data_IF_950111644035
#
_entry.id   IF_950111644035
#
_cell.length_a   1.000
_cell.length_b   1.000
_cell.length_c   1.000
_cell.angle_alpha   90.00
_cell.angle_beta   90.00
_cell.angle_gamma   90.00
#
_symmetry.space_group_name_H-M   'P 1'
#
loop_
_entity.id
_entity.type
_entity.pdbx_description
1 polymer ?
#
# COMPACT_ATOMS: atom_id res chain seq x y z
N UNK A 1 12.79 -8.07 -12.82
CA UNK A 1 11.45 -8.42 -12.02
C UNK A 1 11.42 -7.60 -10.96
N UNK A 2 10.11 -7.00 -10.46
CA UNK A 2 9.99 -6.15 -9.69
C UNK A 2 9.43 -7.05 -8.72
N UNK A 3 9.73 -6.40 -7.47
CA UNK A 3 9.08 -6.46 -6.00
C UNK A 3 8.23 -5.68 -5.93
N UNK A 4 6.71 -6.03 -5.70
CA UNK A 4 5.89 -4.50 -5.59
C UNK A 4 4.92 -5.00 -4.14
N UNK A 5 5.00 -5.22 -2.90
CA UNK A 5 4.18 -5.60 -1.69
C UNK A 5 3.02 -4.48 -1.11
N UNK A 6 1.98 -5.38 -1.52
CA UNK A 6 0.42 -4.49 -1.16
C UNK A 6 0.70 -4.39 0.15
N UNK A 7 0.43 -3.76 0.65
CA UNK A 7 0.46 -3.37 2.63
C UNK A 7 -1.37 -3.35 2.98
N UNK A 8 -2.03 -4.03 2.86
CA UNK A 8 -3.55 -4.08 3.82
C UNK A 8 -3.57 -3.22 5.38
N UNK A 9 -4.08 -1.82 5.20
CA UNK A 9 -3.92 -1.30 6.47
C UNK A 9 -5.19 -1.19 7.43
N UNK A 10 -5.76 -2.16 7.24
CA UNK A 10 -6.26 -2.19 8.50
C UNK A 10 -6.74 -3.53 8.78
N UNK A 11 -7.10 -3.13 10.46
CA UNK A 11 -7.02 -4.87 11.21
C UNK A 11 -8.69 -5.01 11.87
N UNK A 12 -9.40 -3.91 11.65
CA UNK A 12 -11.01 -4.38 11.66
C UNK A 12 -11.51 -5.49 11.61
N UNK A 13 -12.08 -5.33 12.65
CA UNK A 13 -13.54 -6.94 12.22
C UNK A 13 -14.15 -6.92 11.25
N UNK A 14 -14.47 -7.70 10.07
CA UNK A 14 -15.39 -7.29 8.98
C UNK A 14 -14.96 -6.16 7.78
N UNK A 15 -13.30 -5.79 7.96
CA UNK A 15 -12.68 -5.01 7.25
C UNK A 15 -13.25 -5.51 5.96
N UNK A 16 -13.90 -4.06 5.49
CA UNK A 16 -14.34 -4.03 3.41
C UNK A 16 -12.56 -3.94 2.80
N UNK A 17 -12.29 -3.32 3.27
CA UNK A 17 -10.72 -3.08 2.73
C UNK A 17 -9.69 -3.91 1.75
N UNK A 18 -10.28 -5.34 2.81
CA UNK A 18 -9.18 -6.41 2.27
C UNK A 18 -10.05 -7.40 1.28
N UNK A 19 -11.07 -7.10 0.50
CA UNK A 19 -11.49 -7.36 -0.74
C UNK A 19 -10.74 -6.41 -1.82
N UNK A 20 -10.64 -5.31 -1.65
CA UNK A 20 -9.94 -4.37 -2.41
C UNK A 20 -8.39 -4.87 -2.78
N UNK A 21 -7.83 -5.77 -1.59
CA UNK A 21 -6.30 -5.81 -1.32
C UNK A 21 -6.32 -6.79 -2.12
N UNK A 22 -7.32 -7.56 -2.37
CA UNK A 22 -7.03 -9.39 -2.87
C UNK A 22 -6.94 -8.89 -4.84
N UNK A 23 -8.29 -8.11 -4.82
CA UNK A 23 -8.59 -7.57 -6.00
C UNK A 23 -6.98 -7.14 -6.63
N UNK A 24 -6.75 -6.09 -5.96
CA UNK A 24 -5.37 -5.44 -6.75
C UNK A 24 -4.08 -6.20 -6.67
N UNK A 25 -4.57 -7.31 -5.30
CA UNK A 25 -3.29 -8.43 -5.60
C UNK A 25 -3.39 -9.04 -6.99
N UNK A 26 -4.60 -9.32 -7.16
CA UNK A 26 -4.76 -10.07 -8.34
C UNK A 26 -4.42 -10.44 -9.70
N UNK A 27 -4.93 -8.49 -9.79
CA UNK A 27 -4.42 -7.67 -10.76
C UNK A 27 -2.80 -7.89 -11.22
N UNK A 28 -2.54 -7.42 -10.25
CA UNK A 28 -0.72 -7.03 -10.03
C UNK A 28 -0.11 -8.78 -10.43
N UNK A 29 -0.17 -9.87 -9.97
CA UNK A 29 -0.24 -11.00 -10.21
C UNK A 29 -0.14 -11.50 -11.64
N UNK A 30 -0.92 -11.00 -12.35
CA UNK A 30 -1.14 -10.78 -13.82
C UNK A 30 -0.10 -10.69 -14.68
N UNK A 31 0.57 -9.15 -14.02
CA UNK A 31 1.92 -8.11 -14.61
C UNK A 31 2.85 -9.23 -14.90
N UNK A 32 3.44 -9.40 -16.08
CA UNK A 32 4.88 -10.07 -16.36
C UNK A 32 5.99 -9.05 -15.71
N UNK A 33 6.69 -9.80 -15.30
CA UNK A 33 7.69 -9.46 -14.71
C UNK A 33 7.76 -8.95 -13.24
N UNK A 34 6.51 -9.28 -12.58
CA UNK A 34 6.62 -8.70 -11.24
C UNK A 34 6.08 -10.12 -10.16
N UNK A 35 6.78 -9.29 -8.98
CA UNK A 35 6.93 -10.78 -7.49
C UNK A 35 5.64 -9.30 -7.01
N UNK A 36 4.98 -10.30 -6.28
CA UNK A 36 4.00 -9.67 -5.21
C UNK A 36 3.68 -10.51 -4.33
N UNK A 37 3.41 -9.61 -3.13
CA UNK A 37 2.36 -9.94 -1.73
C UNK A 37 1.53 -9.19 -1.22
N UNK A 38 0.92 -10.30 -0.11
CA UNK A 38 -0.12 -8.75 0.70
C UNK A 38 0.33 -8.99 1.83
N UNK A 39 0.77 -8.09 2.20
CA UNK A 39 1.10 -7.57 4.05
C UNK A 39 -0.18 -6.97 4.56
N UNK A 40 -0.46 -8.07 5.19
CA UNK A 40 -1.84 -7.98 6.19
C UNK A 40 -1.46 -7.54 7.32
N UNK A 41 -1.86 -6.06 7.81
CA UNK A 41 -1.55 -6.03 9.23
C UNK A 41 -2.28 -6.50 10.31
N UNK A 42 -3.45 -7.30 9.93
CA UNK A 42 -4.08 -8.18 11.12
C UNK A 42 -3.31 -9.05 11.11
N UNK A 43 -2.16 -9.73 10.22
CA UNK A 43 -1.12 -11.09 10.54
C UNK A 43 -0.28 -10.32 11.34
N UNK A 44 0.09 -9.20 11.12
CA UNK A 44 1.92 -8.41 11.58
C UNK A 44 1.64 -8.37 12.85
N UNK A 45 -0.18 -7.95 13.19
CA UNK A 45 -0.07 -7.58 14.67
C UNK A 45 0.90 -6.82 16.03
N UNK A 46 1.25 -5.51 14.99
CA UNK A 46 2.49 -4.84 16.10
C UNK A 46 1.23 -4.35 16.70
N UNK A 47 2.50 -4.31 17.86
CA UNK A 47 2.24 -3.43 19.03
C UNK A 47 2.18 -1.68 18.64
N UNK A 48 1.83 -1.33 20.05
CA UNK A 48 2.12 0.56 19.60
C UNK A 48 3.67 0.52 19.17
N UNK A 49 4.01 1.48 18.47
CA UNK A 49 5.30 1.83 17.74
C UNK A 49 5.90 3.05 19.28
N UNK A 50 6.89 2.11 19.93
CA UNK A 50 7.69 2.93 20.95
C UNK A 50 9.06 3.54 20.17
N UNK A 51 10.08 2.44 19.30
CA UNK A 51 11.05 3.14 18.60
C UNK A 51 11.29 2.54 16.84
N UNK A 52 11.93 2.77 16.08
CA UNK A 52 12.17 2.48 14.39
C UNK A 52 12.75 0.99 14.71
N UNK A 53 12.47 0.53 14.18
CA UNK A 53 13.45 -0.88 13.47
C UNK A 53 14.69 -0.52 13.42
N UNK A 54 15.33 0.30 12.47
CA UNK A 54 16.89 0.69 12.75
C UNK A 54 17.38 1.02 13.82
N UNK A 55 16.78 1.45 15.45
CA UNK A 55 17.10 1.48 16.55
C UNK A 55 16.79 0.77 17.53
N UNK A 56 16.70 -0.60 17.27
CA UNK A 56 16.15 -1.78 18.28
C UNK A 56 17.06 -2.57 18.08
N UNK A 57 17.30 -3.41 19.06
CA UNK A 57 18.38 -4.94 18.94
C UNK A 57 17.00 -5.84 19.56
N UNK A 58 16.04 -5.54 20.12
CA UNK A 58 14.59 -6.44 20.09
C UNK A 58 13.69 -6.14 19.49
N UNK A 59 13.13 -6.10 17.98
CA UNK A 59 11.97 -5.94 17.72
C UNK A 59 10.65 -6.66 17.59
N UNK A 60 9.79 -5.95 17.78
CA UNK A 60 8.77 -6.87 17.98
C UNK A 60 8.37 -7.97 17.03
N UNK A 61 7.42 -9.18 17.07
CA UNK A 61 7.68 -10.46 16.19
C UNK A 61 7.22 -9.99 14.83
N UNK A 62 7.89 -10.83 13.39
CA UNK A 62 7.77 -10.04 12.49
C UNK A 62 8.04 -8.79 11.88
N UNK A 63 8.69 -8.09 12.58
CA UNK A 63 8.91 -6.53 12.32
C UNK A 63 9.99 -6.30 11.42
N UNK A 64 11.14 -7.32 11.51
CA UNK A 64 12.31 -7.68 10.98
C UNK A 64 11.45 -8.02 9.44
N UNK A 65 11.00 -8.78 9.90
CA UNK A 65 9.89 -9.28 8.17
C UNK A 65 9.75 -8.45 7.49
N UNK A 66 8.78 -7.46 7.73
CA UNK A 66 8.10 -6.48 7.47
C UNK A 66 8.70 -5.39 6.79
N UNK A 67 10.01 -5.34 7.98
CA UNK A 67 11.19 -4.24 7.36
C UNK A 67 12.01 -4.73 6.09
N UNK A 68 12.32 -5.78 6.17
CA UNK A 68 13.14 -6.51 4.93
C UNK A 68 12.30 -6.61 3.64
N UNK A 69 11.34 -6.96 3.99
CA UNK A 69 10.05 -7.30 2.31
C UNK A 69 10.31 -5.57 2.11
N UNK A 70 9.92 -4.46 2.67
CA UNK A 70 9.63 -2.93 2.01
C UNK A 70 10.78 -2.55 1.52
N UNK A 71 12.27 -2.67 2.19
CA UNK A 71 13.51 -2.60 2.08
C UNK A 71 13.87 -2.96 0.62
N UNK A 72 13.80 -4.48 0.26
CA UNK A 72 13.84 -5.22 -1.13
C UNK A 72 12.98 -4.33 -2.24
N UNK A 73 11.80 -3.93 -1.73
CA UNK A 73 10.61 -3.40 -2.57
C UNK A 73 11.22 -2.36 -3.65
N UNK A 74 11.01 -2.58 -4.92
CA UNK A 74 11.13 -1.51 -5.85
C UNK A 74 10.02 -0.52 -5.72
N UNK A 75 9.03 -0.40 -5.40
CA UNK A 75 7.68 0.16 -5.22
C UNK A 75 6.50 -0.70 -4.44
N UNK A 76 5.65 0.38 -3.40
CA UNK A 76 5.13 -0.09 -2.84
C UNK A 76 3.36 0.12 -2.86
N UNK A 77 2.19 -0.90 -2.80
CA UNK A 77 0.90 -0.17 -3.27
C UNK A 77 0.25 0.03 -1.16
N UNK A 78 -0.23 0.67 -0.81
CA UNK A 78 -1.18 1.29 0.42
C UNK A 78 -2.48 0.88 -0.15
N UNK A 79 -2.82 -0.05 0.65
CA UNK A 79 -4.71 0.06 0.58
C UNK A 79 -5.20 0.15 2.03
N UNK A 80 -5.80 1.76 1.75
CA UNK A 80 -6.22 1.53 3.23
C UNK A 80 -7.96 2.52 3.20
N UNK A 81 -8.80 1.94 4.11
CA UNK A 81 -10.24 2.31 4.70
C UNK A 81 -9.90 4.01 4.90
N UNK A 82 -10.82 4.58 5.15
CA UNK A 82 -11.11 5.82 5.45
C UNK A 82 -11.86 5.66 7.05
N UNK A 83 -11.59 5.95 8.26
CA UNK A 83 -11.73 5.99 9.17
C UNK A 83 -12.02 7.75 9.90
N UNK A 84 -13.16 7.75 10.06
CA UNK A 84 -12.86 9.30 10.45
C UNK A 84 -12.12 11.09 9.79
N UNK A 85 -12.47 10.64 8.32
CA UNK A 85 -11.79 11.17 7.32
C UNK A 85 -10.13 11.03 7.44
N UNK A 86 -9.83 10.09 7.92
CA UNK A 86 -8.06 9.76 7.72
C UNK A 86 -8.04 8.38 7.83
N UNK A 87 -6.89 8.05 7.42
CA UNK A 87 -6.11 6.32 7.39
C UNK A 87 -6.32 5.88 8.99
N UNK A 88 -6.52 4.65 9.09
CA UNK A 88 -6.40 3.67 10.36
C UNK A 88 -4.89 3.86 11.14
N UNK A 89 -5.61 4.32 12.26
CA UNK A 89 -4.36 3.95 13.82
C UNK A 89 -3.17 3.05 13.26
N UNK A 90 -3.76 1.97 13.07
CA UNK A 90 -2.82 0.33 12.72
C UNK A 90 -2.11 0.91 11.75
N UNK A 91 -2.46 1.58 10.56
CA UNK A 91 -1.57 1.53 9.43
C UNK A 91 -0.42 2.54 9.65
N UNK A 92 -0.55 3.71 9.89
CA UNK A 92 0.01 4.78 10.90
C UNK A 92 1.44 4.29 11.62
N UNK A 93 0.90 3.30 12.79
CA UNK A 93 2.02 2.63 13.54
C UNK A 93 2.62 1.64 12.76
N UNK A 94 2.50 0.92 12.17
CA UNK A 94 2.65 0.15 10.85
C UNK A 94 3.80 0.58 10.51
N UNK A 95 3.41 2.26 9.61
CA UNK A 95 4.68 3.24 8.53
C UNK A 95 5.65 3.82 9.57
N UNK A 96 5.04 4.36 10.77
CA UNK A 96 6.14 4.94 11.79
C UNK A 96 7.34 4.09 12.05
N UNK A 97 7.41 2.75 12.59
CA UNK A 97 8.74 1.27 12.53
C UNK A 97 9.79 1.83 11.33
N UNK A 98 9.19 2.13 10.27
CA UNK A 98 10.19 1.99 8.95
C UNK A 98 10.58 3.62 9.09
N UNK A 99 11.77 3.91 8.07
CA UNK A 99 11.86 5.10 7.53
C UNK A 99 12.68 5.05 6.19
N UNK A 100 14.46 4.58 6.49
CA UNK A 100 14.78 4.50 5.76
C UNK A 100 14.23 3.26 4.54
N UNK A 101 13.39 2.59 5.17
CA UNK A 101 13.19 1.42 3.92
C UNK A 101 12.23 2.09 2.51
N UNK A 102 11.51 3.38 3.28
CA UNK A 102 10.82 4.06 2.35
C UNK A 102 11.45 4.37 1.29
N UNK A 103 13.04 5.09 1.70
CA UNK A 103 13.36 5.93 0.96
C UNK A 103 13.10 5.69 -0.89
N UNK A 104 12.91 7.27 -1.43
CA UNK A 104 13.03 6.95 -3.20
C UNK A 104 12.10 5.99 -3.75
N UNK A 105 11.18 5.63 -3.02
CA UNK A 105 10.42 4.50 -3.50
C UNK A 105 9.03 5.01 -4.07
N UNK A 106 8.73 4.45 -5.73
CA UNK A 106 7.22 4.66 -5.45
C UNK A 106 6.24 4.28 -4.71
N UNK A 107 5.23 5.00 -4.67
CA UNK A 107 4.22 4.47 -3.76
C UNK A 107 3.00 4.69 -3.95
N UNK A 108 2.00 3.50 -4.94
CA UNK A 108 0.53 3.22 -5.04
C UNK A 108 -0.40 3.65 -3.97
N UNK A 109 -1.58 4.21 -3.98
CA UNK A 109 -2.54 4.74 -2.80
C UNK A 109 -3.55 4.17 -3.15
N UNK A 110 -4.71 2.99 -2.86
CA UNK A 110 -5.83 2.77 -2.93
C UNK A 110 -6.42 2.69 -1.46
N UNK A 111 -7.51 3.59 -1.73
CA UNK A 111 -8.49 4.23 -0.62
C UNK A 111 -9.88 3.25 -1.10
N UNK A 112 -10.35 3.11 0.31
CA UNK A 112 -12.03 2.54 0.35
C UNK A 112 -12.95 3.29 1.33
N UNK A 113 -13.84 3.57 1.07
CA UNK A 113 -14.82 4.07 1.73
C UNK A 113 -16.46 3.50 1.73
N UNK A 114 -17.08 3.27 2.63
CA UNK A 114 -18.61 3.46 2.62
C UNK A 114 -19.12 4.14 2.21
N UNK A 115 -19.40 5.27 2.11
CA UNK A 115 -19.87 6.68 1.32
C UNK A 115 -19.05 7.02 -0.03
N UNK A 116 -19.72 7.67 -0.78
CA UNK A 116 -19.66 8.07 -1.82
C UNK A 116 -18.38 9.08 -2.33
N UNK A 117 -17.86 9.27 -1.58
CA UNK A 117 -16.11 10.10 -1.87
C UNK A 117 -14.98 9.19 -2.35
N UNK A 118 -14.94 7.54 -1.85
CA UNK A 118 -13.97 7.08 -1.80
C UNK A 118 -13.07 6.95 -1.25
N UNK A 119 -12.52 7.54 -0.38
CA UNK A 119 -11.79 7.48 0.70
C UNK A 119 -10.79 9.11 0.52
N UNK A 120 -11.06 9.97 0.14
CA UNK A 120 -10.06 10.96 -0.60
C UNK A 120 -9.84 11.80 0.30
N UNK A 121 -10.13 11.87 2.08
CA UNK A 121 -9.37 12.76 3.07
C UNK A 121 -8.27 11.56 3.46
N UNK A 122 -8.22 10.14 3.35
CA UNK A 122 -7.55 9.59 3.52
C UNK A 122 -6.31 9.58 2.28
N UNK A 123 -6.72 9.40 0.99
CA UNK A 123 -6.05 9.62 -0.03
C UNK A 123 -5.09 10.74 0.11
N UNK A 124 -5.58 11.94 0.76
CA UNK A 124 -4.96 13.26 1.08
C UNK A 124 -3.92 13.44 1.76
N UNK A 125 -4.28 12.68 3.21
CA UNK A 125 -3.07 12.34 4.51
C UNK A 125 -2.27 11.39 3.93
N UNK A 126 -2.34 10.30 3.34
CA UNK A 126 -1.34 9.50 3.22
C UNK A 126 -0.51 9.97 1.79
N UNK A 127 -1.06 10.54 1.05
CA UNK A 127 0.49 11.96 -0.12
C UNK A 127 0.94 12.15 0.78
N UNK A 128 0.41 13.26 2.37
CA UNK A 128 1.37 13.73 2.76
C UNK A 128 2.55 12.83 3.61
N UNK A 129 1.69 11.84 4.15
CA UNK A 129 2.93 10.71 4.94
C UNK A 129 3.67 10.31 4.30
N UNK A 130 3.38 9.81 3.16
CA UNK A 130 4.30 9.18 2.43
C UNK A 130 5.73 10.16 1.77
N UNK A 131 5.24 11.27 1.43
CA UNK A 131 6.48 12.54 1.10
C UNK A 131 7.50 12.56 2.12
N UNK A 132 6.65 12.49 3.50
CA UNK A 132 7.36 12.70 4.48
C UNK A 132 8.75 11.16 5.13
N UNK A 133 7.80 10.12 4.47
CA UNK A 133 8.93 9.12 4.90
C UNK A 133 9.94 8.90 3.70
N UNK A 134 10.19 10.00 2.85
CA UNK A 134 10.94 10.54 1.51
C UNK A 134 10.76 9.21 0.55
N UNK A 135 9.25 8.63 0.48
CA UNK A 135 8.58 7.98 -0.76
C UNK A 135 7.90 8.66 -1.97
N UNK A 136 7.70 8.34 -2.90
CA UNK A 136 7.05 9.07 -4.07
C UNK A 136 5.55 8.63 -4.62
N UNK A 137 4.63 9.17 -3.90
CA UNK A 137 3.30 8.95 -3.97
C UNK A 137 2.86 9.28 -5.46
N UNK A 138 2.56 8.22 -6.22
CA UNK A 138 2.29 8.20 -7.98
C UNK A 138 1.21 9.20 -7.82
N UNK A 139 1.19 10.08 -9.16
CA UNK A 139 -0.26 10.88 -9.33
C UNK A 139 -1.54 10.18 -9.43
N UNK A 140 -1.28 9.16 -10.04
CA UNK A 140 -2.70 8.12 -9.92
C UNK A 140 -3.18 7.48 -8.46
N UNK A 141 -4.33 7.05 -8.53
CA UNK A 141 -4.83 6.66 -7.53
C UNK A 141 -6.08 4.91 -7.71
N UNK A 142 -6.53 4.14 -6.88
CA UNK A 142 -7.46 3.28 -7.23
C UNK A 142 -8.53 4.26 -5.94
N UNK A 143 -9.59 4.99 -6.36
CA UNK A 143 -10.72 5.48 -4.83
C UNK A 143 -11.86 4.17 -4.89
N UNK A 144 -12.11 3.61 -3.94
CA UNK A 144 -13.04 2.40 -4.15
C UNK A 144 -14.35 3.53 -3.20
N UNK A 145 -15.32 3.39 -3.75
CA UNK A 145 -16.90 4.50 -2.48
C UNK A 145 -17.55 2.98 -2.95
N UNK A 146 -18.33 3.05 -2.04
CA UNK A 146 -19.93 2.41 -1.43
C UNK A 146 -19.06 0.90 -1.76
N UNK A 147 -18.02 0.63 -0.94
CA UNK A 147 -17.39 -0.67 -0.75
C UNK A 147 -18.53 -1.92 -0.60
N UNK A 148 -19.70 -1.72 -0.06
CA UNK A 148 -20.00 -2.80 -0.06
C UNK A 148 -21.18 -3.25 -0.87
N UNK A 149 -21.63 -2.44 -1.99
CA UNK A 149 -22.27 -2.37 -3.42
C UNK A 149 -21.17 -2.70 -4.28
N UNK A 150 -20.00 -2.11 -4.30
CA UNK A 150 -18.76 -2.26 -5.10
C UNK A 150 -17.92 -3.58 -5.68
N UNK A 151 -18.33 -3.94 -4.53
CA UNK A 151 -17.16 -5.35 -4.24
C UNK A 151 -17.99 -6.60 -3.74
N UNK A 152 -18.03 -8.22 -4.19
CA UNK A 152 -18.13 -9.26 -3.92
C UNK A 152 -17.31 -9.81 -2.47
N UNK A 153 -18.11 -10.50 -1.72
CA UNK A 153 -16.77 -11.12 -0.50
C UNK A 153 -15.36 -11.55 -0.99
N UNK A 154 -15.57 -12.25 -2.02
CA UNK A 154 -14.40 -12.77 -2.73
C UNK A 154 -13.16 -11.58 -3.32
N UNK A 155 -13.49 -10.32 -3.40
CA UNK A 155 -13.00 -9.47 -4.48
C UNK A 155 -13.71 -9.14 -5.69
N UNK A 156 -14.16 -9.95 -6.18
CA UNK A 156 -14.99 -9.52 -7.72
C UNK A 156 -15.57 -8.28 -7.35
N UNK A 157 -15.35 -7.52 -8.96
CA UNK A 157 -16.09 -6.12 -8.60
C UNK A 157 -17.20 -5.99 -9.22
N UNK A 158 -18.26 -5.37 -8.87
CA UNK A 158 -19.93 -5.54 -9.32
C UNK A 158 -20.02 -4.47 -10.77
N UNK A 159 -19.09 -3.55 -10.42
CA UNK A 159 -18.71 -2.81 -11.58
C UNK A 159 -17.07 -2.50 -12.52
N UNK A 160 -17.39 -3.15 -13.96
CA UNK A 160 -16.15 -3.54 -14.81
C UNK A 160 -15.28 -2.53 -14.86
N UNK A 161 -16.21 -0.94 -14.51
CA UNK A 161 -15.22 0.17 -14.62
C UNK A 161 -14.14 0.19 -13.41
N UNK A 162 -14.44 -0.55 -12.29
CA UNK A 162 -12.57 -0.94 -11.21
C UNK A 162 -12.04 -1.98 -12.01
N UNK A 163 -12.17 -2.26 -12.99
CA UNK A 163 -11.00 -3.52 -14.05
C UNK A 163 -10.00 -2.29 -14.64
N UNK A 164 -11.03 -1.55 -15.55
CA UNK A 164 -10.10 -0.63 -16.45
C UNK A 164 -9.44 0.57 -15.54
N UNK A 165 -9.77 1.21 -14.48
CA UNK A 165 -9.07 1.96 -13.29
C UNK A 165 -8.31 0.87 -12.69
N UNK A 166 -8.19 -0.34 -12.49
CA UNK A 166 -7.55 -0.53 -11.60
C UNK A 166 -6.14 -0.62 -12.79
N UNK A 167 -6.41 -1.52 -14.14
CA UNK A 167 -5.52 -1.30 -14.92
C UNK A 167 -4.89 -0.09 -15.29
N UNK A 168 -5.04 1.44 -15.25
CA UNK A 168 -4.48 2.69 -15.33
C UNK A 168 -4.07 2.64 -14.36
N UNK A 169 -4.03 2.56 -13.53
CA UNK A 169 -3.72 2.78 -12.02
C UNK A 169 -1.94 1.54 -11.79
N UNK A 170 -2.10 0.35 -12.13
CA UNK A 170 -1.33 -0.39 -12.25
C UNK A 170 -0.04 -0.30 -13.24
N UNK A 171 -0.69 0.32 -14.08
CA UNK A 171 -0.01 0.78 -15.17
C UNK A 171 0.87 1.82 -14.75
N UNK A 172 0.57 2.78 -14.07
CA UNK A 172 1.43 3.92 -13.53
C UNK A 172 1.93 3.52 -12.32
N UNK A 173 1.73 2.98 -11.75
CA UNK A 173 2.76 1.82 -10.40
C UNK A 173 3.63 1.75 -11.28
N UNK A 174 3.72 0.25 -12.56
CA UNK A 174 4.68 0.42 -13.13
C UNK A 174 5.61 1.32 -13.64
N UNK A 175 5.28 2.12 -14.52
CA UNK A 175 5.93 2.98 -15.20
C UNK A 175 6.70 3.77 -14.22
N UNK A 176 6.17 4.01 -12.87
CA UNK A 176 6.89 5.08 -11.76
C UNK A 176 8.23 3.86 -11.28
N UNK A 177 7.87 2.67 -10.92
CA UNK A 177 9.02 1.68 -10.46
C UNK A 177 9.76 1.78 -11.52
N UNK A 178 9.39 1.08 -12.80
CA UNK A 178 10.68 0.99 -13.90
C UNK A 178 11.27 2.46 -13.77
N UNK A 179 11.16 3.53 -13.92
CA UNK A 179 11.69 5.11 -14.33
C UNK A 179 12.77 4.64 -12.60
N UNK A 180 12.44 4.88 -11.93
CA UNK A 180 12.78 4.92 -10.64
C UNK A 180 14.33 3.53 -10.62
N UNK A 181 13.63 2.98 -10.46
CA UNK A 181 14.43 1.64 -10.44
C UNK A 181 15.70 1.85 -12.06
N UNK A 182 15.76 2.34 -12.97
CA UNK A 182 16.20 2.59 -14.16
C UNK A 182 17.53 4.19 -13.67
N UNK A 183 16.35 4.80 -13.01
CA UNK A 183 17.37 5.83 -12.24
C UNK A 183 18.84 5.14 -11.17
N UNK A 184 18.24 4.50 -10.59
CA UNK A 184 18.93 3.71 -8.65
C UNK A 184 19.74 2.80 -9.98
N UNK A 185 19.75 2.32 -10.74
CA UNK A 185 21.04 1.49 -11.50
C UNK A 185 21.88 2.53 -12.10
N UNK A 186 21.73 3.64 -12.41
CA UNK A 186 22.84 4.47 -13.20
C UNK A 186 23.32 5.54 -12.26
N UNK A 187 22.63 6.13 -11.17
CA UNK A 187 22.96 6.26 -9.93
C UNK A 187 22.90 5.95 -8.35
N UNK A 188 23.42 4.30 -8.25
CA UNK A 188 23.33 4.39 -6.89
C UNK A 188 23.33 5.19 -5.80
N UNK A 189 22.35 5.24 -4.61
CA UNK A 189 22.49 5.95 -3.37
C UNK A 189 23.73 5.89 -3.09
N UNK A 190 24.15 7.44 -2.46
CA UNK A 190 25.56 7.36 -2.02
C UNK A 190 25.23 6.50 -0.81
#
# INVERSE_FOLDING_TARGET
MYYIPIIAGSTRRDRQSIKVARFVLARLQQREGVETELLDLLEYNFPIMEERLHRRDDPPPRLQEFGDKIGRADSFIIVSPEYNNGYPGVLKNALDYLLPEYERKPVGIVTVSAGGFGGLNCLAQLRLVTIGMGAFPIPENLSVSRIHESFQEDGTPNDAAYEKRAAVFLDEVLWFTEAIAAQKARKPSP
#
